data_IF_455083229268
#
_entry.id   IF_455083229268
#
_cell.length_a   1.000
_cell.length_b   1.000
_cell.length_c   1.000
_cell.angle_alpha   90.00
_cell.angle_beta   90.00
_cell.angle_gamma   90.00
#
_symmetry.space_group_name_H-M   'P 1'
#
loop_
_entity.id
_entity.type
_entity.pdbx_description
1 polymer ?
#
# COMPACT_ATOMS: atom_id res chain seq x y z
N UNK A 1 -2.28 -10.71 -10.93
CA UNK A 1 -0.91 -9.89 -10.81
C UNK A 1 -1.72 -9.22 -9.59
N UNK A 2 -2.45 -8.11 -9.93
CA UNK A 2 -3.08 -6.74 -9.39
C UNK A 2 -3.52 -7.67 -7.88
N UNK A 3 -4.22 -8.44 -7.56
CA UNK A 3 -4.33 -9.22 -6.05
C UNK A 3 -2.96 -9.17 -5.52
N UNK A 4 -1.96 -9.43 -6.27
CA UNK A 4 -0.82 -10.11 -5.58
C UNK A 4 -0.18 -8.81 -4.98
N UNK A 5 -0.80 -7.36 -5.71
CA UNK A 5 0.10 -6.63 -5.44
C UNK A 5 -0.34 -5.82 -4.11
N UNK A 6 -2.41 -5.74 -4.36
CA UNK A 6 -2.83 -5.39 -3.03
C UNK A 6 -2.77 -6.26 -1.87
N UNK A 7 -2.43 -7.20 -1.85
CA UNK A 7 -1.99 -8.08 -0.80
C UNK A 7 -0.49 -7.79 -0.47
N UNK A 8 0.02 -7.85 -0.80
CA UNK A 8 1.67 -6.96 -0.43
C UNK A 8 2.12 -5.82 0.08
N UNK A 9 0.75 -5.13 -0.65
CA UNK A 9 0.81 -3.51 -0.01
C UNK A 9 0.27 -3.58 0.85
N UNK A 10 -1.03 -3.91 1.40
CA UNK A 10 -1.61 -4.37 2.43
C UNK A 10 -0.85 -5.06 3.65
N UNK A 11 -0.04 -6.01 3.56
CA UNK A 11 0.77 -6.43 4.13
C UNK A 11 1.53 -5.58 4.83
N UNK A 12 2.19 -5.02 3.87
CA UNK A 12 3.22 -3.98 4.10
C UNK A 12 2.92 -3.25 4.91
N UNK A 13 1.67 -2.32 4.64
CA UNK A 13 1.04 -1.22 5.16
C UNK A 13 0.88 -1.82 7.25
N UNK A 14 0.31 -2.55 7.12
CA UNK A 14 0.35 -3.22 8.45
C UNK A 14 1.69 -3.28 9.04
N UNK A 15 2.48 -3.87 8.83
CA UNK A 15 3.74 -3.98 9.03
C UNK A 15 4.36 -2.23 9.67
N UNK A 16 4.55 -1.49 8.54
CA UNK A 16 5.05 0.05 8.68
C UNK A 16 3.85 0.42 9.73
N UNK A 17 2.48 -0.11 10.03
CA UNK A 17 1.58 0.70 11.17
C UNK A 17 2.42 -0.06 12.43
N UNK A 18 2.61 -1.12 12.49
CA UNK A 18 2.98 -1.99 13.64
C UNK A 18 3.91 -0.86 14.23
N UNK A 19 5.17 -0.84 13.14
CA UNK A 19 6.34 -0.50 13.45
C UNK A 19 6.45 1.70 13.95
N UNK A 20 5.20 1.73 13.52
CA UNK A 20 4.69 3.14 14.11
C UNK A 20 4.17 3.65 15.26
N UNK A 21 3.39 2.60 16.01
CA UNK A 21 3.20 2.18 17.33
C UNK A 21 4.63 1.74 17.98
N UNK A 22 5.93 1.56 17.82
CA UNK A 22 6.98 1.57 18.48
C UNK A 22 6.94 3.25 19.01
N UNK A 23 7.36 3.65 20.00
CA UNK A 23 7.81 4.53 20.87
C UNK A 23 9.01 5.17 20.37
N UNK A 24 8.96 6.40 20.10
CA UNK A 24 10.19 6.88 19.20
C UNK A 24 10.48 6.95 17.95
N UNK A 25 9.64 5.97 17.24
CA UNK A 25 10.71 5.61 15.95
C UNK A 25 10.00 6.28 14.43
N UNK A 26 8.49 7.02 15.23
CA UNK A 26 7.82 8.21 14.34
C UNK A 26 8.87 9.47 14.37
N UNK A 27 9.50 9.73 15.41
CA UNK A 27 10.45 11.18 15.89
C UNK A 27 11.90 10.59 15.35
N UNK A 28 12.60 9.33 15.30
CA UNK A 28 13.47 8.89 14.99
C UNK A 28 14.26 9.91 13.78
N UNK A 29 15.82 10.12 13.77
CA UNK A 29 16.62 10.61 12.69
C UNK A 29 16.31 9.76 11.68
N UNK A 30 16.71 10.77 10.09
CA UNK A 30 16.14 9.92 9.01
C UNK A 30 17.50 8.88 9.04
N UNK A 31 18.51 8.74 9.33
CA UNK A 31 19.82 7.86 9.46
C UNK A 31 19.14 6.58 10.13
N UNK A 32 18.13 6.35 11.28
CA UNK A 32 17.61 5.31 11.88
C UNK A 32 16.52 5.06 11.11
N UNK A 33 15.56 5.92 10.74
CA UNK A 33 14.43 5.37 10.00
C UNK A 33 13.77 4.79 9.03
N UNK A 34 15.24 5.10 8.12
CA UNK A 34 15.85 4.94 6.46
C UNK A 34 16.27 3.50 6.75
N UNK A 35 17.09 2.90 7.37
CA UNK A 35 17.19 1.43 7.44
C UNK A 35 16.18 1.06 7.56
N UNK A 36 15.51 1.19 8.92
CA UNK A 36 14.41 0.73 9.42
C UNK A 36 13.59 0.23 8.48
N UNK A 37 13.10 1.23 7.91
CA UNK A 37 12.01 1.53 6.42
C UNK A 37 12.12 0.57 5.73
N UNK A 38 13.50 0.23 4.89
CA UNK A 38 13.75 -0.95 4.51
C UNK A 38 14.00 -1.98 4.95
N UNK A 39 14.17 -2.45 5.69
CA UNK A 39 14.14 -3.87 6.81
C UNK A 39 12.79 -4.11 6.94
N UNK A 40 11.45 -3.30 6.91
CA UNK A 40 10.38 -3.54 6.67
C UNK A 40 9.87 -3.97 5.60
N UNK A 41 10.65 -3.41 4.47
CA UNK A 41 10.12 -3.37 3.28
C UNK A 41 10.44 -4.92 2.90
N UNK A 42 11.83 -5.39 3.17
CA UNK A 42 12.19 -6.46 3.15
C UNK A 42 11.53 -7.69 3.60
N UNK A 43 11.25 -7.73 4.98
CA UNK A 43 10.53 -8.32 5.66
C UNK A 43 8.85 -8.93 5.10
N UNK A 44 8.01 -7.63 4.20
CA UNK A 44 7.38 -8.10 3.53
C UNK A 44 7.42 -8.80 2.41
N UNK A 45 8.40 -8.33 1.50
CA UNK A 45 9.01 -8.71 0.15
C UNK A 45 9.46 -10.01 0.14
N UNK A 46 9.64 -10.67 1.61
CA UNK A 46 10.74 -12.10 1.03
C UNK A 46 9.52 -13.14 1.42
N UNK A 47 8.45 -13.35 2.13
CA UNK A 47 7.14 -14.73 1.91
C UNK A 47 6.49 -13.87 0.74
N UNK A 48 6.42 -12.67 0.34
CA UNK A 48 5.64 -12.35 -0.72
C UNK A 48 6.44 -13.10 -2.25
N UNK A 49 7.69 -12.92 -2.10
CA UNK A 49 7.99 -13.66 -3.09
C UNK A 49 8.37 -15.28 -3.54
N UNK A 50 8.17 -15.77 -2.41
CA UNK A 50 7.63 -17.19 -1.98
C UNK A 50 6.85 -17.61 -2.36
N UNK A 51 5.62 -16.93 -2.07
CA UNK A 51 3.92 -17.32 -1.87
C UNK A 51 3.82 -16.98 -3.35
N UNK A 52 4.00 -16.02 -4.32
CA UNK A 52 3.41 -15.49 -5.49
C UNK A 52 4.54 -16.48 -6.46
N UNK A 53 5.47 -16.97 -6.07
CA UNK A 53 6.70 -17.69 -7.14
C UNK A 53 7.03 -16.83 -8.49
N UNK A 54 6.82 -15.43 -8.25
CA UNK A 54 7.36 -14.59 -9.23
C UNK A 54 8.65 -13.45 -8.02
N UNK A 55 9.73 -13.75 -8.05
CA UNK A 55 10.83 -13.21 -7.58
C UNK A 55 10.71 -11.20 -8.38
N UNK A 56 10.86 -11.27 -9.23
CA UNK A 56 10.95 -10.46 -10.43
C UNK A 56 9.82 -9.35 -9.59
N UNK A 57 8.62 -10.15 -9.81
CA UNK A 57 7.65 -8.93 -9.41
C UNK A 57 7.53 -9.04 -8.26
N UNK A 58 7.62 -9.77 -7.18
CA UNK A 58 7.61 -8.87 -5.67
C UNK A 58 9.11 -8.10 -5.67
N UNK A 59 10.17 -7.69 -6.10
CA UNK A 59 11.48 -6.67 -6.30
C UNK A 59 10.38 -5.68 -6.74
N UNK A 60 9.95 -5.78 -7.72
CA UNK A 60 9.32 -4.71 -8.58
C UNK A 60 8.38 -3.64 -7.28
N UNK A 61 7.81 -4.43 -6.63
CA UNK A 61 6.67 -4.11 -5.47
C UNK A 61 7.25 -3.20 -4.52
N UNK A 62 8.51 -3.64 -3.82
CA UNK A 62 9.40 -3.56 -3.40
C UNK A 62 9.98 -1.86 -3.74
N UNK A 63 10.52 -1.88 -4.83
CA UNK A 63 11.00 -0.53 -5.51
C UNK A 63 9.96 -0.01 -5.80
N UNK A 64 8.81 0.13 -5.93
CA UNK A 64 7.87 0.93 -5.41
C UNK A 64 7.30 1.62 -4.70
N UNK A 65 7.28 0.23 -3.63
CA UNK A 65 7.16 1.01 -1.96
C UNK A 65 8.29 2.09 -1.83
N UNK A 66 9.56 1.91 -1.78
CA UNK A 66 10.51 2.73 -1.37
C UNK A 66 10.43 3.92 -2.97
N UNK A 67 10.48 3.78 -3.73
CA UNK A 67 10.56 4.90 -4.48
C UNK A 67 9.41 5.78 -4.44
N UNK A 68 7.51 5.49 -3.94
CA UNK A 68 6.87 6.38 -3.59
C UNK A 68 7.01 6.58 -2.02
N UNK A 69 7.66 6.01 -1.19
CA UNK A 69 8.55 6.58 0.32
C UNK A 69 8.94 7.86 0.03
N UNK A 70 9.85 7.56 -1.19
CA UNK A 70 10.81 8.61 -1.15
C UNK A 70 10.20 9.95 -2.09
N UNK A 71 9.11 9.74 -2.71
CA UNK A 71 8.46 10.50 -3.60
C UNK A 71 7.39 11.84 -2.09
N UNK A 72 7.09 11.00 -1.58
CA UNK A 72 5.99 11.64 -0.18
C UNK A 72 6.69 12.10 0.75
N UNK A 73 8.16 11.49 1.17
CA UNK A 73 9.19 12.45 1.57
C UNK A 73 9.54 13.51 1.42
N UNK A 74 10.00 13.53 -0.01
CA UNK A 74 10.37 15.13 -0.72
C UNK A 74 9.18 16.05 -0.69
N UNK A 75 7.67 15.49 -0.93
CA UNK A 75 6.27 16.28 -0.83
C UNK A 75 6.09 16.84 0.90
N UNK A 76 6.03 15.68 1.44
CA UNK A 76 5.41 15.81 2.71
C UNK A 76 7.36 16.23 3.48
N UNK A 77 8.25 17.70 3.40
CA UNK A 77 9.02 17.43 3.89
C UNK A 77 8.91 17.43 5.99
N UNK A 78 8.02 18.13 6.52
CA UNK A 78 7.64 18.48 7.47
C UNK A 78 7.16 16.36 8.00
N UNK A 79 6.97 15.46 7.20
CA UNK A 79 7.08 14.44 8.05
C UNK A 79 8.18 13.54 8.23
N UNK A 80 8.07 12.54 9.07
CA UNK A 80 9.03 11.44 9.62
C UNK A 80 9.24 10.72 7.83
N UNK A 81 10.14 9.67 8.15
CA UNK A 81 10.59 8.78 6.94
C UNK A 81 9.46 7.57 7.02
N UNK A 82 9.01 7.00 8.50
CA UNK A 82 8.33 6.05 8.49
C UNK A 82 6.51 6.71 8.06
N UNK A 83 6.44 8.31 8.42
CA UNK A 83 5.33 8.77 8.09
C UNK A 83 4.85 8.29 6.56
N UNK A 84 6.13 9.18 5.75
CA UNK A 84 5.98 9.11 4.45
C UNK A 84 5.59 8.14 4.11
N UNK A 85 6.57 6.84 4.66
CA UNK A 85 6.46 5.46 4.18
C UNK A 85 4.83 4.54 4.49
N UNK A 86 4.16 5.06 5.69
CA UNK A 86 3.11 4.64 5.95
C UNK A 86 1.90 5.10 4.87
N UNK A 87 2.05 6.31 4.60
CA UNK A 87 1.09 7.28 3.94
C UNK A 87 1.30 6.16 2.33
N UNK A 88 2.55 6.23 1.30
CA UNK A 88 2.81 5.74 0.57
C UNK A 88 2.20 4.27 0.53
N UNK A 89 2.73 3.55 1.47
CA UNK A 89 2.15 2.06 1.12
C UNK A 89 0.70 1.66 1.52
N UNK A 90 0.38 2.61 2.32
CA UNK A 90 -1.37 2.59 2.35
C UNK A 90 -1.84 3.64 1.06
N UNK A 91 -1.37 4.47 0.59
CA UNK A 91 -1.90 4.75 -0.90
C UNK A 91 -1.43 4.01 -2.16
N UNK A 92 -0.70 2.55 -2.07
CA UNK A 92 -0.31 1.68 -3.20
C UNK A 92 -1.33 0.94 -3.30
N UNK A 93 -1.65 0.29 -1.97
CA UNK A 93 -2.50 -0.80 -1.52
C UNK A 93 -4.04 -0.54 -1.81
N UNK A 94 -4.39 0.63 -1.28
CA UNK A 94 -5.63 1.34 -1.62
C UNK A 94 -6.02 1.13 -3.50
N UNK A 95 -4.59 1.63 -3.98
CA UNK A 95 -4.53 1.73 -5.34
C UNK A 95 -4.72 0.66 -6.05
N UNK A 96 -4.30 -0.43 -5.67
CA UNK A 96 -3.89 -1.63 -6.05
C UNK A 96 -5.13 -2.24 -5.93
N UNK A 97 -5.57 -2.39 -5.31
CA UNK A 97 -6.94 -2.92 -4.72
C UNK A 97 -8.06 -2.35 -5.20
N UNK A 98 -8.31 -1.24 -5.72
CA UNK A 98 -9.59 -0.56 -6.40
C UNK A 98 -8.55 -0.81 -7.98
N UNK A 99 -7.89 -0.62 -8.13
CA UNK A 99 -7.75 -1.59 -9.98
C UNK A 99 -7.79 -2.91 -9.79
N UNK A 100 -7.42 -3.92 -8.97
CA UNK A 100 -7.96 -4.86 -8.68
C UNK A 100 -9.78 -5.00 -8.94
N UNK A 101 -10.49 -4.71 -7.82
CA UNK A 101 -11.92 -4.27 -7.58
C UNK A 101 -11.89 -4.26 -9.30
N UNK A 102 -11.81 -2.91 -9.87
CA UNK A 102 -11.97 -2.02 -11.07
C UNK A 102 -11.94 -3.36 -11.81
N UNK A 103 -11.30 -3.82 -12.15
CA UNK A 103 -10.94 -5.20 -12.98
C UNK A 103 -11.85 -6.33 -12.85
N UNK A 104 -12.71 -6.42 -11.88
CA UNK A 104 -13.48 -7.77 -11.42
C UNK A 104 -14.57 -7.21 -11.60
N UNK A 105 -14.85 -6.16 -11.50
CA UNK A 105 -16.42 -4.92 -11.78
C UNK A 105 -16.66 -5.47 -12.99
N UNK A 106 -15.56 -5.12 -13.99
CA UNK A 106 -15.93 -4.91 -15.23
C UNK A 106 -15.98 -5.69 -16.36
N UNK A 107 -14.92 -7.30 -16.14
CA UNK A 107 -14.60 -8.17 -16.14
C UNK A 107 -14.98 -9.40 -16.02
N UNK A 108 -16.23 -9.45 -15.11
CA UNK A 108 -17.11 -10.64 -14.76
C UNK A 108 -18.56 -10.46 -14.95
N UNK A 109 -18.75 -9.33 -14.35
CA UNK A 109 -20.06 -8.94 -14.23
C UNK A 109 -21.18 -9.09 -15.82
N UNK A 110 -21.53 -9.65 -16.10
CA UNK A 110 -22.18 -9.81 -17.67
C UNK A 110 -23.84 -9.91 -17.27
N UNK A 111 -24.59 -9.36 -16.17
CA UNK A 111 -25.95 -8.65 -16.15
C UNK A 111 -25.57 -7.52 -15.31
N UNK A 112 -26.86 -7.00 -15.47
CA UNK A 112 -27.35 -5.27 -15.49
C UNK A 112 -27.36 -5.13 -14.50
N UNK A 113 -27.83 -5.90 -13.46
CA UNK A 113 -28.13 -5.41 -12.25
C UNK A 113 -26.99 -5.67 -11.50
N UNK A 114 -26.42 -6.61 -11.56
CA UNK A 114 -24.65 -7.49 -11.38
C UNK A 114 -23.94 -6.06 -10.99
N UNK A 115 -23.76 -5.66 -12.62
CA UNK A 115 -23.12 -4.20 -12.97
C UNK A 115 -23.16 -2.72 -12.19
N UNK A 116 -24.57 -2.75 -12.15
CA UNK A 116 -25.16 -1.75 -11.17
C UNK A 116 -24.53 -1.51 -9.76
N UNK A 117 -24.77 -2.62 -9.26
CA UNK A 117 -24.33 -2.95 -7.86
C UNK A 117 -23.20 -2.53 -8.15
N UNK A 118 -22.03 -3.47 -8.09
CA UNK A 118 -20.57 -4.07 -8.72
C UNK A 118 -20.25 -2.42 -8.81
N UNK A 119 -20.84 -1.60 -9.80
CA UNK A 119 -20.03 -0.06 -10.09
C UNK A 119 -20.60 1.21 -8.45
N UNK A 120 -21.76 0.52 -7.85
CA UNK A 120 -22.19 1.53 -7.17
C UNK A 120 -20.77 0.69 -5.49
N UNK A 121 -20.78 -0.52 -5.75
CA UNK A 121 -20.07 -0.92 -4.93
C UNK A 121 -18.48 -0.22 -4.94
N UNK A 122 -17.90 -0.20 -6.32
CA UNK A 122 -16.77 0.19 -6.22
C UNK A 122 -16.38 1.88 -6.10
N UNK A 123 -17.37 2.34 -5.98
CA UNK A 123 -17.81 3.92 -6.26
C UNK A 123 -17.48 4.16 -3.96
N UNK A 124 -18.36 3.50 -3.45
CA UNK A 124 -18.32 3.40 -2.02
C UNK A 124 -16.44 2.95 -1.94
N UNK A 125 -16.39 2.24 -2.12
CA UNK A 125 -14.91 1.83 -1.83
C UNK A 125 -13.94 3.14 -1.89
N UNK A 126 -14.24 3.53 -3.43
CA UNK A 126 -13.63 4.80 -3.84
C UNK A 126 -13.36 5.96 -2.66
N UNK A 127 -14.79 6.49 -2.38
CA UNK A 127 -15.13 7.11 -1.23
C UNK A 127 -14.45 6.49 0.03
N UNK A 128 -14.58 5.86 0.96
CA UNK A 128 -14.16 4.89 1.85
C UNK A 128 -12.83 5.20 2.35
N UNK A 129 -11.86 5.20 0.79
CA UNK A 129 -10.95 4.38 0.74
C UNK A 129 -9.80 6.03 0.95
N UNK A 130 -10.94 7.06 0.26
CA UNK A 130 -10.25 8.30 0.14
C UNK A 130 -10.20 9.14 1.14
N UNK A 131 -11.56 9.21 2.04
CA UNK A 131 -12.06 9.41 3.81
C UNK A 131 -10.81 8.66 4.66
N UNK A 132 -10.38 7.23 4.24
CA UNK A 132 -9.65 6.77 4.86
C UNK A 132 -8.09 7.24 4.74
N UNK A 133 -7.60 7.41 3.97
CA UNK A 133 -6.55 8.52 3.61
C UNK A 133 -6.15 9.52 3.96
N UNK A 134 -7.54 10.57 4.32
CA UNK A 134 -7.38 11.61 4.68
C UNK A 134 -7.19 12.14 6.32
N UNK A 135 -8.21 11.01 6.91
CA UNK A 135 -7.86 10.22 8.72
C UNK A 135 -6.50 9.99 8.85
N UNK A 136 -5.48 9.41 8.16
CA UNK A 136 -4.37 8.65 8.44
C UNK A 136 -3.36 10.02 8.99
N UNK A 137 -3.09 11.34 8.64
CA UNK A 137 -2.92 12.40 8.93
C UNK A 137 -3.62 13.75 8.99
#
# INVERSE_FOLDING_TARGET
MLLAAALYFGALSVFTTISALVPGMIRARLWTSLPFGAVVIAIATIPTAFLVGDRTFAYYLAVAALAATIIFRILMRRWSWLGAQLFAVAALGSLSYLLYATSITYVVARDPVYLVASSLLLFLEIAALSLSLSYLF
#
